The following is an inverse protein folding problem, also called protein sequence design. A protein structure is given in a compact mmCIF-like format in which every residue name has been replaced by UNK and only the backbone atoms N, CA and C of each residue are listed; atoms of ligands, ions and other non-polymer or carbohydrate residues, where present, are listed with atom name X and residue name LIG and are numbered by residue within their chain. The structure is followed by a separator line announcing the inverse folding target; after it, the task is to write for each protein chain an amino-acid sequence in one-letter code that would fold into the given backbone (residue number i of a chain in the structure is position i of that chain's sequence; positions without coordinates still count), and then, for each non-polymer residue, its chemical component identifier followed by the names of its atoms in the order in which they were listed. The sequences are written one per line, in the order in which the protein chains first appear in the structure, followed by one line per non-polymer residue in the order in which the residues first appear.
data_IF_974533828946
#
_entry.id   IF_974533828946
#
_cell.length_a   1.000
_cell.length_b   1.000
_cell.length_c   1.000
_cell.angle_alpha   90.00
_cell.angle_beta   90.00
_cell.angle_gamma   90.00
#
_symmetry.space_group_name_H-M   'P 1'
#
loop_
_entity.id
_entity.type
_entity.pdbx_description
1 polymer ?
#
# COMPACT_ATOMS: atom_id res chain seq x y z
N UNK A 1 8.93 6.33 3.59
CA UNK A 1 8.90 7.44 4.67
C UNK A 1 8.90 7.68 5.97
N UNK A 2 7.51 7.14 6.36
CA UNK A 2 7.21 7.54 7.01
C UNK A 2 7.71 6.53 8.39
N UNK A 3 7.64 5.30 8.26
CA UNK A 3 8.33 4.18 9.27
C UNK A 3 9.80 4.57 8.79
N UNK A 4 10.91 5.24 8.13
CA UNK A 4 11.60 5.60 8.27
C UNK A 4 12.41 6.93 8.77
N UNK A 5 11.20 8.25 8.81
CA UNK A 5 11.47 8.84 9.42
C UNK A 5 10.79 8.37 10.87
N UNK A 6 10.15 8.01 11.38
CA UNK A 6 10.14 7.11 12.98
C UNK A 6 10.97 6.68 13.34
N UNK A 7 11.87 6.18 12.56
CA UNK A 7 13.16 5.45 12.97
C UNK A 7 14.42 6.17 13.42
N UNK A 8 14.71 7.20 12.31
CA UNK A 8 15.08 8.57 12.99
C UNK A 8 14.74 9.33 14.02
N UNK A 9 13.33 9.32 14.27
CA UNK A 9 13.21 10.05 15.44
C UNK A 9 13.02 9.57 16.90
N UNK A 10 12.53 8.33 16.43
CA UNK A 10 12.73 7.03 17.89
C UNK A 10 14.49 7.03 18.42
N UNK A 11 15.82 7.66 17.29
CA UNK A 11 16.90 7.45 17.83
C UNK A 11 17.11 8.93 18.59
N UNK A 12 16.20 10.20 18.11
CA UNK A 12 16.77 10.81 19.23
C UNK A 12 15.51 11.13 19.91
N UNK A 13 15.03 10.37 20.17
CA UNK A 13 13.73 10.77 21.27
C UNK A 13 14.23 10.17 22.78
N UNK A 14 14.05 11.09 24.09
CA UNK A 14 14.63 11.66 24.98
C UNK A 14 14.13 9.84 26.08
N UNK A 15 14.94 9.44 26.05
CA UNK A 15 14.40 7.89 26.72
C UNK A 15 14.63 8.06 28.34
N UNK A 16 14.14 7.68 29.31
CA UNK A 16 14.18 7.73 30.41
C UNK A 16 15.95 7.72 31.32
N UNK A 17 16.22 8.96 32.05
CA UNK A 17 17.37 9.00 32.27
C UNK A 17 18.71 9.85 30.88
N UNK A 18 17.76 10.17 29.97
CA UNK A 18 19.24 11.42 29.13
C UNK A 18 18.15 12.50 29.41
N UNK A 19 19.36 13.61 29.14
CA UNK A 19 19.74 14.89 29.30
C UNK A 19 18.35 15.49 28.57
N UNK A 20 17.27 16.31 28.41
CA UNK A 20 16.00 16.21 28.03
C UNK A 20 16.56 17.56 26.94
N UNK A 21 17.88 18.26 26.90
CA UNK A 21 17.83 19.48 26.43
C UNK A 21 18.29 19.61 24.79
N UNK A 22 17.76 18.64 24.22
CA UNK A 22 17.60 18.40 22.94
C UNK A 22 16.54 18.25 22.41
N UNK A 23 15.04 18.27 22.56
CA UNK A 23 14.09 17.65 22.05
C UNK A 23 13.51 18.25 20.46
N UNK A 24 14.79 19.30 20.19
CA UNK A 24 14.03 19.97 18.83
C UNK A 24 14.35 19.04 17.53
N UNK A 25 15.61 18.11 17.32
CA UNK A 25 16.31 17.08 16.91
C UNK A 25 14.73 16.45 16.34
N UNK A 26 14.10 15.50 17.42
CA UNK A 26 13.47 14.06 17.23
C UNK A 26 11.89 15.20 16.84
N UNK A 27 11.81 16.21 17.47
CA UNK A 27 10.46 16.75 17.43
C UNK A 27 10.52 17.45 15.68
N UNK A 28 10.99 17.92 15.12
CA UNK A 28 11.58 18.09 13.79
C UNK A 28 11.19 17.61 12.92
N UNK A 29 11.93 16.27 13.14
CA UNK A 29 11.47 14.61 12.67
C UNK A 29 10.56 14.01 12.29
N UNK A 30 9.26 14.43 13.99
CA UNK A 30 8.14 14.20 13.83
C UNK A 30 7.36 14.82 13.16
N UNK A 31 7.48 16.55 13.23
CA UNK A 31 6.55 17.51 12.20
C UNK A 31 6.93 17.46 10.55
N UNK A 32 8.15 17.07 10.33
CA UNK A 32 8.08 16.35 9.17
C UNK A 32 7.16 15.17 8.58
N UNK A 33 7.48 14.41 9.62
CA UNK A 33 6.50 12.76 9.54
C UNK A 33 5.31 13.40 9.19
N UNK A 34 4.90 14.36 10.05
CA UNK A 34 3.35 14.22 9.94
C UNK A 34 2.78 15.45 8.87
N UNK A 35 3.59 16.34 7.61
CA UNK A 35 3.08 17.22 7.03
C UNK A 35 3.39 16.22 6.24
N UNK A 36 4.20 15.20 5.82
CA UNK A 36 4.37 14.11 4.90
C UNK A 36 2.90 13.54 4.88
N UNK A 37 2.98 12.45 5.97
CA UNK A 37 1.70 11.64 5.83
C UNK A 37 0.94 12.70 7.69
N UNK A 38 0.28 12.95 7.25
CA UNK A 38 -0.68 13.03 8.74
C UNK A 38 -1.30 11.87 9.74
N UNK A 39 -0.93 10.91 8.94
CA UNK A 39 -1.44 9.67 10.05
C UNK A 39 0.19 8.96 10.74
N UNK A 40 0.62 9.97 10.27
CA UNK A 40 2.22 9.66 11.41
C UNK A 40 1.55 10.43 13.25
N UNK A 41 1.23 11.24 13.42
CA UNK A 41 0.98 11.57 14.40
C UNK A 41 -0.13 10.77 15.27
N UNK A 42 -0.60 9.61 15.19
CA UNK A 42 -1.15 8.80 15.47
C UNK A 42 -0.17 7.90 15.73
N UNK A 43 0.34 7.35 15.83
CA UNK A 43 1.93 7.25 16.05
C UNK A 43 2.42 7.27 17.06
N UNK A 44 2.77 8.72 17.41
CA UNK A 44 3.36 10.03 18.24
C UNK A 44 2.89 10.04 18.90
N UNK A 45 1.31 10.36 18.99
CA UNK A 45 0.62 11.03 19.80
C UNK A 45 0.98 9.99 21.31
N UNK A 46 1.20 9.10 21.47
CA UNK A 46 1.04 8.33 22.94
C UNK A 46 2.76 8.55 23.37
N UNK A 47 3.60 8.85 22.69
CA UNK A 47 5.35 9.13 23.27
C UNK A 47 5.06 10.94 23.42
N UNK A 48 4.35 11.98 22.26
CA UNK A 48 4.52 13.09 22.71
C UNK A 48 3.70 13.23 23.78
N UNK A 49 2.37 12.65 24.09
CA UNK A 49 1.96 13.01 25.44
C UNK A 49 2.95 12.53 27.01
N UNK A 50 3.26 11.17 26.47
CA UNK A 50 4.18 10.77 27.60
C UNK A 50 5.18 12.04 27.75
N UNK A 51 6.10 12.54 27.20
CA UNK A 51 6.80 13.48 27.11
C UNK A 51 6.63 14.71 27.33
N UNK A 52 5.40 15.13 27.18
CA UNK A 52 4.75 16.21 27.63
C UNK A 52 4.47 16.61 29.17
N UNK A 53 3.85 15.09 29.61
CA UNK A 53 4.00 14.58 31.26
C UNK A 53 4.90 14.82 31.86
N UNK A 54 6.24 14.52 31.61
CA UNK A 54 6.90 14.68 32.30
C UNK A 54 7.90 15.68 32.07
N UNK A 55 7.91 16.44 31.07
CA UNK A 55 8.40 17.61 31.36
C UNK A 55 7.77 18.57 32.61
N UNK A 56 8.98 18.95 33.41
CA UNK A 56 8.92 20.21 34.37
C UNK A 56 8.00 21.70 33.81
N UNK A 57 8.80 21.85 32.85
CA UNK A 57 8.47 23.33 31.93
C UNK A 57 7.70 23.03 30.67
N UNK A 58 6.23 22.97 30.88
CA UNK A 58 5.50 22.31 29.93
C UNK A 58 5.86 23.99 28.92
N UNK A 59 5.52 25.15 29.20
CA UNK A 59 5.54 26.37 28.61
C UNK A 59 6.48 26.50 28.22
N UNK A 60 7.82 26.18 28.62
CA UNK A 60 8.97 26.36 27.36
C UNK A 60 9.34 25.10 26.60
N UNK A 61 8.59 24.16 26.55
CA UNK A 61 8.08 23.06 25.43
C UNK A 61 7.58 23.75 24.64
N UNK A 62 6.70 23.95 24.89
CA UNK A 62 4.99 24.33 23.76
C UNK A 62 5.93 25.55 23.12
N UNK A 63 6.02 26.29 23.71
CA UNK A 63 6.14 27.99 23.02
C UNK A 63 7.45 27.95 22.42
N UNK A 64 8.44 27.46 22.83
CA UNK A 64 10.22 27.73 23.03
C UNK A 64 10.34 26.36 21.50
N UNK A 65 9.40 25.42 21.69
CA UNK A 65 10.03 24.27 20.70
C UNK A 65 8.86 24.04 19.84
N UNK A 66 7.78 23.46 20.48
CA UNK A 66 7.05 22.61 19.46
C UNK A 66 6.42 23.63 18.56
N UNK A 67 5.79 25.00 18.73
CA UNK A 67 5.30 25.97 18.26
C UNK A 67 6.07 26.34 17.06
N UNK A 68 7.36 26.58 17.42
CA UNK A 68 8.54 26.99 16.33
C UNK A 68 8.85 25.90 15.34
N UNK A 69 8.91 24.88 15.76
CA UNK A 69 9.17 23.60 14.39
C UNK A 69 7.75 23.38 13.91
N UNK A 70 6.84 23.41 14.11
CA UNK A 70 5.14 23.49 13.92
C UNK A 70 5.00 24.36 12.96
N UNK A 71 5.29 25.99 12.88
CA UNK A 71 5.45 26.91 12.20
C UNK A 71 6.33 26.63 11.10
N UNK A 72 7.90 26.31 11.33
CA UNK A 72 8.62 26.25 9.94
C UNK A 72 8.44 24.79 9.14
N UNK A 73 7.40 23.73 9.71
CA UNK A 73 7.29 23.06 8.93
C UNK A 73 6.25 23.79 8.32
N UNK A 74 5.41 23.29 8.75
CA UNK A 74 4.26 24.52 7.78
C UNK A 74 4.04 25.16 7.18
N UNK A 75 4.87 26.22 7.38
CA UNK A 75 5.43 27.23 6.82
C UNK A 75 6.39 26.84 5.29
N UNK A 76 6.75 25.47 5.68
CA UNK A 76 7.69 24.91 4.37
C UNK A 76 7.16 24.75 3.39
N UNK A 77 6.08 23.39 4.40
CA UNK A 77 5.04 22.91 3.36
C UNK A 77 4.01 23.75 2.40
N UNK A 78 3.38 25.00 2.87
CA UNK A 78 2.86 26.05 2.25
C UNK A 78 3.16 26.15 0.90
N UNK A 79 4.90 26.40 1.38
CA UNK A 79 5.74 27.00 0.43
C UNK A 79 6.26 26.12 -1.04
N UNK A 80 5.84 24.47 -0.52
CA UNK A 80 6.24 24.23 -1.69
C UNK A 80 5.12 23.75 -2.37
N UNK A 81 3.82 23.77 -1.79
CA UNK A 81 2.60 23.49 -2.19
C UNK A 81 2.56 24.25 -2.89
N UNK A 82 2.73 25.78 -2.67
CA UNK A 82 2.55 27.44 -3.53
C UNK A 82 3.29 27.13 -4.62
N UNK A 83 4.16 26.59 -4.79
CA UNK A 83 5.45 26.08 -6.17
C UNK A 83 4.64 25.31 -6.93
N UNK A 84 4.12 23.95 -6.69
CA UNK A 84 3.80 23.02 -7.25
C UNK A 84 2.14 23.15 -8.14
N UNK A 85 0.96 23.77 -6.94
CA UNK A 85 -0.10 23.81 -7.33
C UNK A 85 -0.57 25.11 -7.83
N UNK A 86 0.64 26.08 -7.60
CA UNK A 86 0.33 27.61 -8.33
C UNK A 86 -0.90 27.88 -7.31
N UNK A 87 -1.23 27.77 -6.05
CA UNK A 87 -2.47 28.26 -5.30
C UNK A 87 -1.92 28.00 -3.60
N UNK A 88 -1.75 28.93 -2.93
CA UNK A 88 -2.36 28.26 -1.78
C UNK A 88 -3.22 27.20 -0.82
N UNK A 89 -2.12 26.18 -0.85
CA UNK A 89 -3.01 24.75 -0.54
C UNK A 89 -2.73 24.26 0.86
N UNK A 90 -3.39 23.84 1.93
CA UNK A 90 -3.05 23.38 3.52
C UNK A 90 -3.04 22.27 2.87
N UNK A 91 -2.42 20.67 2.59
CA UNK A 91 -2.22 19.59 1.80
C UNK A 91 -2.42 18.54 3.03
N UNK A 92 -2.49 18.87 4.23
CA UNK A 92 -2.75 17.77 5.33
C UNK A 92 -3.92 17.91 5.95
N UNK A 93 -4.51 19.79 5.36
CA UNK A 93 -6.12 19.71 5.65
C UNK A 93 -7.10 19.49 4.93
N UNK A 94 -6.28 19.52 3.70
CA UNK A 94 -7.35 19.02 2.86
C UNK A 94 -7.29 16.86 2.39
N UNK A 95 -6.15 16.13 2.93
CA UNK A 95 -6.43 14.98 3.23
C UNK A 95 -7.67 14.43 4.73
N UNK A 96 -7.36 15.40 5.61
CA UNK A 96 -8.34 14.75 6.68
C UNK A 96 -9.37 14.90 6.32
N UNK A 97 -9.97 16.40 5.24
CA UNK A 97 -11.19 16.26 4.79
C UNK A 97 -11.48 15.40 3.84
N UNK A 98 -10.74 14.74 2.69
CA UNK A 98 -10.84 13.90 1.88
C UNK A 98 -11.15 12.39 2.74
N UNK A 99 -10.16 11.81 3.61
CA UNK A 99 -9.84 10.42 3.74
C UNK A 99 -10.64 10.19 5.28
N UNK A 100 -10.67 11.55 6.14
CA UNK A 100 -11.49 11.30 7.03
C UNK A 100 -13.06 11.44 7.20
N UNK A 101 -13.36 12.88 7.04
CA UNK A 101 -14.27 13.41 6.94
C UNK A 101 -15.74 12.72 5.99
N UNK A 102 -15.08 12.70 4.55
CA UNK A 102 -15.62 11.96 3.37
C UNK A 102 -15.83 10.49 3.52
N UNK A 103 -15.00 9.84 3.82
CA UNK A 103 -15.10 8.35 3.94
C UNK A 103 -14.66 7.57 2.85
N UNK A 104 -14.07 8.34 1.58
CA UNK A 104 -14.36 7.70 0.38
C UNK A 104 -13.29 6.59 0.33
N UNK A 105 -12.38 6.01 0.85
CA UNK A 105 -11.70 5.00 1.36
C UNK A 105 -12.34 3.61 1.62
N UNK A 106 -13.57 3.64 2.42
CA UNK A 106 -14.85 2.48 2.02
C UNK A 106 -14.96 1.98 0.59
N UNK A 107 -14.56 2.93 -0.30
CA UNK A 107 -15.13 2.51 -2.25
C UNK A 107 -13.88 0.93 -2.16
N UNK A 108 -12.62 1.19 -1.50
CA UNK A 108 -11.92 0.44 -1.74
C UNK A 108 -11.80 -0.93 -0.89
N UNK A 109 -13.24 -1.06 -0.46
CA UNK A 109 -13.15 -2.19 0.49
C UNK A 109 -13.99 -1.93 2.17
N UNK A 110 -13.69 -2.83 2.70
CA UNK A 110 -14.18 -2.14 4.39
C UNK A 110 -13.33 -3.68 4.86
N UNK A 111 -13.21 -3.27 6.36
CA UNK A 111 -13.27 -4.77 7.55
C UNK A 111 -13.64 -4.51 8.82
N UNK A 112 -13.95 -5.51 9.47
CA UNK A 112 -14.06 -5.57 10.79
C UNK A 112 -13.49 -4.76 11.71
N UNK A 113 -13.61 -4.56 12.58
CA UNK A 113 -12.85 -3.63 13.51
C UNK A 113 -11.73 -4.62 14.34
N UNK A 114 -11.69 -5.90 14.26
CA UNK A 114 -10.77 -6.43 14.99
C UNK A 114 -9.37 -7.35 14.24
N UNK A 115 -9.58 -6.58 12.72
CA UNK A 115 -9.12 -7.19 11.36
C UNK A 115 -7.68 -6.29 11.63
N UNK A 116 -7.24 -5.50 12.18
CA UNK A 116 -5.63 -5.41 12.75
C UNK A 116 -4.84 -6.38 13.91
N UNK A 117 -5.99 -7.23 14.76
CA UNK A 117 -5.77 -7.25 15.47
C UNK A 117 -5.67 -8.68 14.96
N UNK A 118 -6.29 -9.46 14.44
CA UNK A 118 -6.53 -10.78 14.17
C UNK A 118 -6.08 -11.17 12.58
N UNK A 119 -5.79 -9.80 11.85
CA UNK A 119 -5.45 -10.51 10.85
C UNK A 119 -3.99 -9.24 10.44
N UNK A 120 -4.05 -8.21 10.04
CA UNK A 120 -3.42 -6.94 10.35
C UNK A 120 -2.38 -7.17 11.13
N UNK A 121 -1.98 -7.57 12.16
CA UNK A 121 -0.39 -7.71 12.84
C UNK A 121 0.17 -8.98 12.64
N UNK A 122 -0.56 -10.29 12.58
CA UNK A 122 0.14 -11.36 12.39
C UNK A 122 0.49 -11.18 11.50
N UNK A 123 0.13 -10.95 10.18
CA UNK A 123 0.78 -10.94 8.89
C UNK A 123 2.16 -10.08 8.85
N UNK A 124 1.61 -8.64 9.39
CA UNK A 124 3.11 -7.95 8.94
C UNK A 124 4.28 -8.36 9.86
N UNK A 125 3.86 -8.84 10.92
CA UNK A 125 4.84 -9.63 11.54
C UNK A 125 5.51 -11.04 11.15
N UNK A 126 4.37 -11.72 10.49
CA UNK A 126 4.33 -13.18 10.02
C UNK A 126 5.10 -14.01 11.21
N UNK A 127 6.48 -15.00 10.52
CA UNK A 127 7.36 -15.91 11.74
C UNK A 127 8.01 -14.94 12.76
N UNK A 128 8.16 -13.76 13.08
CA UNK A 128 8.33 -13.28 14.55
C UNK A 128 7.24 -12.75 15.23
N UNK A 129 5.93 -12.92 14.98
CA UNK A 129 4.88 -12.66 15.85
C UNK A 129 5.20 -13.97 17.47
N UNK A 130 5.30 -14.97 17.32
CA UNK A 130 5.84 -15.36 18.72
C UNK A 130 6.62 -15.32 19.64
N UNK A 131 8.06 -14.67 18.48
CA UNK A 131 9.05 -13.86 19.22
C UNK A 131 8.47 -12.31 19.75
N UNK A 132 7.42 -11.56 19.17
CA UNK A 132 7.01 -10.47 19.53
C UNK A 132 6.05 -10.65 20.33
N UNK A 133 5.31 -11.44 20.66
CA UNK A 133 4.42 -11.88 21.89
C UNK A 133 5.54 -12.54 23.08
N UNK A 134 6.51 -13.30 23.15
CA UNK A 134 7.45 -13.65 24.29
C UNK A 134 8.20 -12.33 24.29
N UNK A 135 8.54 -11.40 23.66
CA UNK A 135 9.15 -10.06 24.08
C UNK A 135 8.52 -9.28 24.66
N UNK A 136 7.05 -9.44 24.98
CA UNK A 136 6.23 -8.23 25.20
C UNK A 136 5.99 -8.73 26.81
N UNK A 137 6.28 -9.41 27.19
CA UNK A 137 5.84 -10.40 28.68
C UNK A 137 7.51 -10.25 29.20
N UNK A 138 8.29 -10.19 28.88
CA UNK A 138 10.00 -10.43 28.89
C UNK A 138 10.52 -8.90 29.28
N UNK A 139 10.19 -8.24 28.04
CA UNK A 139 10.68 -6.33 28.14
C UNK A 139 10.67 -5.94 29.45
N UNK A 140 12.09 -4.85 29.66
CA UNK A 140 12.16 -3.76 31.11
C UNK A 140 10.91 -2.82 30.76
N UNK A 141 10.42 -2.27 32.21
CA UNK A 141 9.30 -1.59 32.36
C UNK A 141 9.66 -0.22 31.69
N UNK A 142 10.57 -0.21 31.04
CA UNK A 142 10.81 1.33 30.81
C UNK A 142 10.74 1.51 29.12
N UNK A 143 10.44 -0.60 28.48
CA UNK A 143 9.74 -0.14 26.96
C UNK A 143 8.86 -0.27 26.71
N UNK A 144 7.55 -0.63 28.24
CA UNK A 144 6.44 -0.78 28.10
C UNK A 144 5.58 0.35 27.47
N UNK A 145 6.75 1.69 27.30
CA UNK A 145 5.99 3.01 26.46
C UNK A 145 5.59 2.20 25.12
N UNK A 146 6.47 1.79 24.49
CA UNK A 146 6.79 1.15 23.37
C UNK A 146 5.77 0.18 23.06
N UNK A 147 4.77 -0.44 23.68
CA UNK A 147 4.10 -1.25 23.80
C UNK A 147 2.81 -0.86 23.77
N UNK A 148 2.47 0.56 24.50
CA UNK A 148 1.55 1.19 24.57
C UNK A 148 1.43 1.71 22.99
N UNK A 149 2.39 2.69 22.52
CA UNK A 149 2.49 3.36 21.25
C UNK A 149 1.87 1.92 20.12
N UNK A 150 2.13 0.48 20.38
CA UNK A 150 1.76 -0.52 18.94
C UNK A 150 0.51 -0.41 19.65
N UNK A 151 0.03 -0.86 20.62
CA UNK A 151 -1.59 -1.11 21.00
C UNK A 151 -2.46 0.24 20.43
N UNK A 152 -1.80 1.55 21.38
CA UNK A 152 -2.89 2.40 20.58
C UNK A 152 -2.93 2.47 18.93
N UNK A 153 -1.67 2.25 18.19
CA UNK A 153 -1.80 2.40 16.92
C UNK A 153 -2.88 1.68 16.10
N UNK A 154 -2.69 0.58 16.95
CA UNK A 154 -3.93 -0.78 16.30
C UNK A 154 -4.94 -0.48 16.57
N UNK A 155 -5.00 0.12 17.83
CA UNK A 155 -6.64 0.42 18.03
C UNK A 155 -7.27 1.79 17.66
N UNK A 156 -6.34 2.50 17.22
CA UNK A 156 -7.04 4.11 16.68
C UNK A 156 -7.10 3.57 15.20
N UNK A 157 -6.16 2.65 14.38
CA UNK A 157 -6.20 2.51 13.10
C UNK A 157 -7.82 1.31 13.06
N UNK A 158 -8.09 0.46 14.19
CA UNK A 158 -9.16 -0.33 13.77
C UNK A 158 -10.74 -0.01 14.00
N UNK A 159 -10.45 1.36 14.38
CA UNK A 159 -12.21 2.10 14.18
C UNK A 159 -12.48 2.80 12.97
N UNK A 160 -11.40 2.68 11.98
CA UNK A 160 -11.69 3.28 10.62
C UNK A 160 -12.18 1.85 9.99
N UNK A 161 -13.18 2.13 8.88
CA UNK A 161 -13.74 1.33 7.94
C UNK A 161 -12.73 0.26 6.87
N UNK A 162 -12.11 1.27 6.35
CA UNK A 162 -10.78 1.04 5.40
C UNK A 162 -10.13 0.43 6.28
N UNK A 163 -9.35 -0.45 5.99
CA UNK A 163 -7.86 -0.74 6.49
C UNK A 163 -6.59 -1.57 5.33
N UNK A 164 -5.79 -0.98 5.64
CA UNK A 164 -4.56 -1.74 4.64
C UNK A 164 -3.29 -2.78 5.77
N UNK A 165 -2.65 -3.03 5.21
CA UNK A 165 -1.02 -3.28 5.76
C UNK A 165 -0.48 -2.65 6.11
N UNK A 166 -0.11 -1.60 4.77
CA UNK A 166 0.33 -0.12 5.34
C UNK A 166 0.72 0.94 6.21
N UNK A 167 -0.59 0.92 6.55
CA UNK A 167 -1.28 2.18 7.50
C UNK A 167 -0.56 1.62 9.16
N UNK A 168 -0.83 0.40 9.44
CA UNK A 168 0.48 -0.50 10.78
C UNK A 168 1.71 -0.35 10.31
N UNK A 169 2.48 -0.26 9.00
CA UNK A 169 3.81 -0.96 8.99
C UNK A 169 4.77 0.41 10.08
N UNK A 170 4.49 1.50 10.17
CA UNK A 170 5.16 2.28 11.26
C UNK A 170 5.70 2.05 12.11
N UNK A 171 4.83 0.99 12.91
CA UNK A 171 4.84 0.22 14.18
C UNK A 171 5.92 -1.01 14.34
N UNK A 172 6.36 -1.71 13.00
CA UNK A 172 7.47 -2.75 12.68
C UNK A 172 8.75 -2.51 13.96
N UNK A 173 9.01 -1.42 13.42
CA UNK A 173 10.55 -1.37 14.10
C UNK A 173 10.24 -1.68 15.50
N UNK A 174 9.42 -0.99 15.97
CA UNK A 174 9.09 -0.80 17.62
C UNK A 174 8.70 -2.29 17.65
N UNK A 175 7.92 -3.20 16.92
CA UNK A 175 7.45 -5.05 17.27
C UNK A 175 9.35 -5.34 17.00
N UNK A 176 9.98 -4.86 16.33
CA UNK A 176 11.37 -5.69 16.22
C UNK A 176 12.29 -5.30 17.64
N UNK A 177 12.18 -4.13 18.10
CA UNK A 177 12.88 -4.25 19.40
C UNK A 177 12.24 -5.19 20.86
N UNK A 178 10.54 -5.76 20.61
CA UNK A 178 10.70 -6.55 21.44
C UNK A 178 10.86 -8.13 21.17
N UNK A 179 11.07 -8.42 19.39
CA UNK A 179 11.62 -9.25 19.00
C UNK A 179 12.91 -9.30 19.60
N UNK A 180 13.66 -8.23 19.62
CA UNK A 180 15.17 -9.18 20.16
C UNK A 180 14.86 -9.12 21.22
N UNK A 181 14.50 -8.26 22.17
CA UNK A 181 14.48 -8.82 23.26
C UNK A 181 14.13 -10.47 23.77
N UNK A 182 13.35 -10.92 23.14
CA UNK A 182 13.13 -12.50 23.29
C UNK A 182 13.91 -13.43 22.37
N UNK A 183 14.97 -12.88 21.51
CA UNK A 183 15.90 -13.66 20.62
C UNK A 183 16.91 -13.65 21.82
N UNK A 184 17.38 -12.23 23.09
CA UNK A 184 18.40 -12.21 23.77
C UNK A 184 18.35 -13.03 25.00
N UNK A 185 17.15 -13.14 25.05
CA UNK A 185 16.61 -14.33 26.34
C UNK A 185 16.78 -16.22 25.90
N UNK A 186 16.65 -16.13 24.89
CA UNK A 186 16.19 -17.89 23.88
C UNK A 186 17.67 -18.45 24.15
N UNK A 187 19.07 -18.04 25.07
CA UNK A 187 19.93 -18.11 25.08
C UNK A 187 20.28 -19.66 24.12
N UNK A 188 20.38 -21.29 24.15
CA UNK A 188 20.13 -22.08 23.42
C UNK A 188 19.67 -22.39 22.44
N UNK A 189 18.34 -21.79 22.42
CA UNK A 189 17.73 -21.70 21.01
C UNK A 189 17.58 -20.84 20.20
N UNK A 190 18.67 -19.60 20.54
CA UNK A 190 18.58 -18.48 19.90
C UNK A 190 19.27 -18.79 18.55
N UNK A 191 20.28 -19.73 17.82
CA UNK A 191 20.89 -19.61 16.63
C UNK A 191 19.54 -20.75 15.49
N UNK A 192 18.75 -21.66 16.37
CA UNK A 192 17.84 -22.58 15.43
C UNK A 192 16.58 -21.37 15.65
N UNK A 193 16.40 -20.15 16.16
CA UNK A 193 15.59 -19.46 16.42
C UNK A 193 15.35 -17.80 15.20
N UNK A 194 17.07 -18.22 14.90
CA UNK A 194 17.35 -16.60 14.31
C UNK A 194 17.87 -17.92 12.64
N UNK A 195 17.91 -18.93 12.53
CA UNK A 195 17.86 -19.84 11.35
C UNK A 195 15.96 -20.01 11.09
N UNK A 196 15.72 -20.57 11.45
CA UNK A 196 13.95 -20.19 11.28
C UNK A 196 13.50 -19.01 10.60
N UNK A 197 13.75 -18.20 11.27
CA UNK A 197 13.53 -16.49 11.11
C UNK A 197 14.08 -16.33 9.65
N UNK A 198 15.34 -16.48 9.50
CA UNK A 198 16.01 -16.13 8.18
C UNK A 198 15.72 -17.01 6.95
N UNK A 199 15.55 -18.64 7.12
CA UNK A 199 15.06 -19.46 6.45
C UNK A 199 13.59 -19.09 5.28
N UNK A 200 12.10 -18.82 6.89
CA UNK A 200 11.10 -18.37 6.64
C UNK A 200 10.73 -17.45 5.49
N UNK A 201 11.53 -15.97 6.22
CA UNK A 201 11.24 -14.81 5.30
C UNK A 201 12.18 -15.18 4.04
N UNK A 202 13.51 -15.61 4.32
CA UNK A 202 14.06 -15.99 2.93
C UNK A 202 12.88 -16.32 1.80
N UNK A 203 12.37 -17.63 1.93
CA UNK A 203 11.44 -18.35 1.54
C UNK A 203 10.46 -17.90 0.88
N UNK A 204 9.99 -17.15 1.73
CA UNK A 204 8.79 -16.13 1.53
C UNK A 204 9.00 -15.36 0.47
N UNK A 205 10.27 -14.43 1.12
CA UNK A 205 10.71 -13.21 -0.07
C UNK A 205 10.86 -13.75 -1.45
N UNK A 206 11.58 -14.74 -1.48
CA UNK A 206 11.88 -15.50 -2.62
C UNK A 206 10.64 -16.07 -3.83
N UNK A 207 9.60 -16.55 -2.95
CA UNK A 207 8.36 -17.15 -3.92
C UNK A 207 7.64 -15.64 -4.17
N UNK A 208 7.27 -14.80 -3.12
CA UNK A 208 6.09 -13.53 -3.57
C UNK A 208 7.10 -12.71 -4.41
N UNK A 209 8.32 -12.12 -4.34
CA UNK A 209 9.32 -11.73 -5.35
C UNK A 209 9.47 -12.18 -6.44
N UNK A 210 9.56 -13.70 -7.07
CA UNK A 210 10.12 -14.31 -7.76
C UNK A 210 9.29 -14.75 -8.61
N UNK A 211 7.61 -15.29 -8.32
CA UNK A 211 6.73 -16.42 -8.63
C UNK A 211 5.46 -16.05 -8.23
N UNK A 212 4.69 -15.82 -7.13
CA UNK A 212 3.91 -15.16 -6.72
C UNK A 212 3.36 -13.99 -7.61
N UNK A 213 2.14 -13.58 -8.57
CA UNK A 213 1.86 -12.47 -9.00
C UNK A 213 2.44 -12.62 -9.89
N UNK A 214 3.43 -13.47 -10.70
CA UNK A 214 4.85 -12.88 -11.68
C UNK A 214 4.08 -12.41 -12.84
N UNK A 215 3.10 -13.18 -13.28
CA UNK A 215 2.40 -12.82 -14.84
C UNK A 215 1.98 -11.59 -15.61
N UNK A 216 1.56 -10.47 -14.33
CA UNK A 216 1.95 -8.90 -15.01
C UNK A 216 2.96 -8.04 -15.47
N UNK A 217 3.82 -9.14 -14.96
CA UNK A 217 5.22 -8.62 -15.73
C UNK A 217 6.05 -8.79 -16.33
N UNK A 218 5.46 -10.52 -16.86
CA UNK A 218 5.79 -11.23 -18.07
C UNK A 218 5.18 -10.53 -18.92
N UNK A 219 3.43 -10.33 -18.96
CA UNK A 219 2.72 -10.05 -20.02
C UNK A 219 3.44 -8.85 -20.78
N UNK A 220 3.75 -7.69 -19.77
CA UNK A 220 4.34 -6.62 -20.23
C UNK A 220 5.55 -6.46 -20.90
N UNK A 221 6.78 -7.39 -20.36
CA UNK A 221 7.87 -7.64 -21.62
C UNK A 221 7.36 -8.09 -22.40
N UNK A 222 6.30 -9.10 -22.94
CA UNK A 222 6.22 -9.62 -24.30
C UNK A 222 5.19 -8.47 -25.28
N UNK A 223 4.32 -7.97 -24.34
CA UNK A 223 3.81 -6.52 -24.92
C UNK A 223 4.42 -5.32 -25.61
N UNK A 224 5.90 -5.29 -25.10
CA UNK A 224 7.30 -4.12 -25.05
C UNK A 224 7.77 -4.70 -26.66
N UNK A 225 7.62 -6.05 -27.08
CA UNK A 225 8.15 -6.73 -28.28
C UNK A 225 7.15 -6.21 -29.24
N UNK A 226 6.12 -5.95 -28.98
CA UNK A 226 5.44 -5.26 -30.14
C UNK A 226 5.15 -3.83 -30.24
N UNK A 227 6.34 -2.87 -29.75
CA UNK A 227 6.94 -1.71 -29.72
C UNK A 227 8.00 -1.55 -31.27
N UNK A 228 7.93 -2.33 -32.07
CA UNK A 228 8.24 -2.68 -33.43
C UNK A 228 8.20 -1.35 -34.20
N UNK A 229 9.13 -0.86 -34.81
CA UNK A 229 9.23 0.41 -35.61
C UNK A 229 8.17 -0.03 -36.96
N UNK A 230 8.20 -1.35 -37.50
CA UNK A 230 7.51 -1.76 -38.62
C UNK A 230 5.58 -1.63 -38.59
N UNK A 231 5.58 -1.76 -36.61
CA UNK A 231 3.96 -2.05 -36.09
C UNK A 231 3.32 -0.55 -35.72
N UNK A 232 4.07 0.62 -35.75
CA UNK A 232 3.83 1.65 -35.48
C UNK A 232 2.42 2.30 -36.15
N UNK A 233 1.58 2.00 -34.64
CA UNK A 233 0.26 2.90 -35.03
C UNK A 233 -1.10 1.92 -35.83
N UNK A 234 -0.32 0.13 -35.07
CA UNK A 234 -1.27 -0.82 -35.72
C UNK A 234 -1.63 -1.64 -34.94
N UNK A 235 -1.22 -1.69 -33.65
CA UNK A 235 -1.31 -2.45 -33.09
C UNK A 235 -1.78 -1.95 -31.10
N UNK A 236 -2.97 -2.00 -30.75
CA UNK A 236 -4.10 -1.75 -29.79
C UNK A 236 -4.19 -2.78 -28.91
N UNK A 237 -3.95 -2.41 -27.67
CA UNK A 237 -4.01 -3.40 -27.27
C UNK A 237 -5.47 -3.07 -25.77
N UNK A 238 -6.16 -4.07 -25.31
CA UNK A 238 -6.81 -3.50 -24.51
C UNK A 238 -6.87 -5.02 -23.30
N UNK A 239 -6.92 -4.08 -21.94
CA UNK A 239 -6.24 -4.68 -20.98
C UNK A 239 -7.79 -5.35 -19.77
N UNK A 240 -8.13 -6.54 -20.13
CA UNK A 240 -9.59 -6.58 -20.06
C UNK A 240 -9.56 -7.26 -18.34
N UNK A 241 -8.39 -6.83 -17.25
CA UNK A 241 -8.20 -7.28 -16.11
C UNK A 241 -8.57 -6.49 -14.96
N UNK A 242 -8.91 -6.75 -13.88
CA UNK A 242 -8.99 -5.64 -12.51
C UNK A 242 -8.13 -4.60 -12.37
N UNK A 243 -8.59 -3.61 -12.21
CA UNK A 243 -8.13 -2.36 -12.11
C UNK A 243 -6.46 -2.39 -11.66
N UNK A 244 -5.48 -1.41 -12.36
CA UNK A 244 -4.05 -1.59 -11.35
C UNK A 244 -3.63 -2.85 -11.53
N UNK A 245 -3.57 -4.17 -12.26
CA UNK A 245 -3.62 -5.10 -12.02
C UNK A 245 -1.88 -5.05 -13.17
N UNK A 246 -1.50 -4.70 -14.11
CA UNK A 246 -0.47 -4.06 -14.85
C UNK A 246 0.23 -2.86 -14.55
N UNK A 247 1.60 -2.71 -14.61
CA UNK A 247 2.31 -1.74 -14.20
C UNK A 247 2.07 -0.58 -15.74
N UNK A 248 1.76 -1.09 -16.27
CA UNK A 248 1.44 -0.06 -17.74
C UNK A 248 2.38 0.50 -18.23
N UNK A 249 2.44 1.74 -18.60
CA UNK A 249 3.51 2.56 -19.08
C UNK A 249 4.59 3.09 -18.78
N UNK A 250 4.73 2.50 -17.15
CA UNK A 250 6.07 2.28 -16.75
C UNK A 250 6.92 1.20 -16.90
N UNK A 251 6.42 0.47 -17.98
CA UNK A 251 7.17 -0.82 -18.37
C UNK A 251 7.48 -0.95 -19.96
N UNK A 252 6.38 0.06 -20.54
CA UNK A 252 6.50 0.24 -21.94
C UNK A 252 6.74 1.68 -21.91
N UNK A 253 7.56 1.87 -23.12
CA UNK A 253 7.92 3.19 -23.46
C UNK A 253 8.18 3.55 -24.70
N UNK A 254 6.79 3.20 -25.50
CA UNK A 254 6.54 3.19 -26.72
C UNK A 254 5.30 3.69 -27.10
N UNK A 255 5.02 4.62 -28.06
CA UNK A 255 3.62 5.02 -28.08
C UNK A 255 2.70 3.76 -29.02
N UNK A 256 2.46 3.04 -28.15
CA UNK A 256 1.50 1.59 -27.84
C UNK A 256 0.54 1.98 -27.70
N UNK A 257 -0.78 2.02 -28.59
CA UNK A 257 -2.13 2.03 -27.63
C UNK A 257 -2.52 0.80 -26.83
N UNK A 258 -2.19 1.52 -25.44
CA UNK A 258 -3.08 0.69 -24.28
C UNK A 258 -4.39 1.30 -23.85
N UNK A 259 -5.18 0.39 -23.45
CA UNK A 259 -6.25 0.30 -22.66
C UNK A 259 -6.71 -0.47 -21.91
N UNK A 260 -6.97 -0.55 -20.45
CA UNK A 260 -7.39 -0.81 -19.31
C UNK A 260 -8.67 -0.73 -19.06
N UNK A 261 -9.88 -1.12 -18.12
CA UNK A 261 -11.03 -0.56 -17.40
C UNK A 261 -10.70 -0.25 -16.62
N UNK A 262 -11.51 1.26 -16.61
CA UNK A 262 -11.25 2.16 -15.33
C UNK A 262 -12.43 1.94 -14.21
N UNK A 263 -11.37 2.12 -12.55
CA UNK A 263 -12.75 2.48 -11.77
C UNK A 263 -12.19 3.68 -11.03
N UNK A 264 -12.43 4.70 -11.47
CA UNK A 264 -12.33 6.03 -10.47
C UNK A 264 -13.34 6.02 -9.51
N UNK A 265 -12.80 6.11 -8.33
CA UNK A 265 -13.62 6.53 -6.95
C UNK A 265 -14.61 7.16 -7.11
N UNK A 266 -16.45 7.51 -6.66
CA UNK A 266 -17.35 7.79 -6.85
C UNK A 266 -17.17 9.45 -6.03
N UNK A 267 -17.11 10.26 -6.67
CA UNK A 267 -17.11 11.73 -6.39
C UNK A 267 -18.46 12.30 -6.13
N UNK A 268 -19.57 11.97 -6.76
CA UNK A 268 -20.63 12.42 -6.64
C UNK A 268 -21.46 12.09 -5.59
N UNK A 269 -21.21 10.87 -4.56
CA UNK A 269 -22.01 10.52 -3.51
C UNK A 269 -23.33 9.32 -4.08
N UNK A 270 -23.62 9.00 -5.39
CA UNK A 270 -24.24 8.25 -5.31
C UNK A 270 -23.95 6.85 -5.18
N UNK A 271 -25.35 6.22 -4.06
CA UNK A 271 -25.15 4.88 -3.16
C UNK A 271 -24.72 3.47 -4.33
N UNK A 272 -25.35 3.71 -5.44
CA UNK A 272 -25.19 2.79 -6.54
C UNK A 272 -24.27 2.90 -7.77
N UNK A 273 -23.39 3.62 -7.74
CA UNK A 273 -22.04 4.03 -8.51
C UNK A 273 -21.04 2.50 -9.00
N UNK A 274 -21.52 1.99 -10.13
CA UNK A 274 -20.41 1.29 -10.88
C UNK A 274 -19.69 1.91 -11.96
N UNK A 275 -18.41 1.34 -11.81
CA UNK A 275 -17.53 1.78 -12.89
C UNK A 275 -17.41 0.80 -14.01
N UNK A 276 -16.20 1.43 -14.50
CA UNK A 276 -16.16 0.50 -15.99
C UNK A 276 -15.65 -0.83 -16.09
N UNK A 277 -15.33 -1.22 -15.16
CA UNK A 277 -14.43 -2.21 -14.50
C UNK A 277 -15.79 -3.43 -13.85
N UNK A 278 -16.52 -2.62 -12.97
CA UNK A 278 -17.75 -3.30 -12.59
C UNK A 278 -18.67 -3.75 -13.25
N UNK A 279 -19.06 -2.41 -14.76
CA UNK A 279 -20.09 -2.88 -15.19
C UNK A 279 -19.33 -4.24 -16.25
N UNK A 280 -18.18 -4.03 -16.68
CA UNK A 280 -17.63 -5.38 -17.65
C UNK A 280 -18.16 -6.37 -16.89
N UNK A 281 -17.39 -6.28 -15.65
CA UNK A 281 -17.36 -7.96 -15.05
C UNK A 281 -18.81 -8.49 -14.72
N UNK A 282 -19.89 -7.92 -14.95
CA UNK A 282 -21.20 -7.82 -14.44
C UNK A 282 -21.85 -8.63 -15.96
N UNK A 283 -21.48 -8.48 -16.85
CA UNK A 283 -22.04 -8.72 -18.08
C UNK A 283 -21.07 -8.68 -18.82
N UNK A 284 -19.79 -9.43 -19.46
CA UNK A 284 -18.50 -9.18 -20.05
C UNK A 284 -18.74 -9.54 -21.84
N UNK A 285 -19.81 -10.06 -22.09
CA UNK A 285 -20.23 -10.30 -23.70
C UNK A 285 -20.78 -9.35 -24.11
N UNK A 286 -21.87 -8.65 -23.34
CA UNK A 286 -22.62 -7.96 -23.56
C UNK A 286 -21.61 -6.68 -23.86
N UNK A 287 -21.26 -6.12 -22.83
CA UNK A 287 -20.25 -4.74 -22.50
C UNK A 287 -19.30 -5.04 -23.93
N UNK A 288 -18.87 -5.87 -24.49
CA UNK A 288 -17.86 -6.09 -25.32
C UNK A 288 -18.76 -6.09 -26.83
N UNK A 289 -19.57 -6.58 -26.77
CA UNK A 289 -20.75 -6.04 -27.99
C UNK A 289 -21.23 -4.56 -27.95
N UNK A 290 -21.43 -3.83 -26.90
CA UNK A 290 -21.70 -2.84 -26.65
C UNK A 290 -20.70 -1.18 -27.13
N UNK A 291 -19.41 -1.86 -26.62
CA UNK A 291 -18.33 -1.41 -26.62
C UNK A 291 -17.62 -1.45 -28.14
N UNK A 292 -17.93 -2.49 -28.38
CA UNK A 292 -17.35 -2.65 -30.27
C UNK A 292 -18.36 -3.62 -31.31
N UNK A 293 -18.97 -2.10 -31.88
CA UNK A 293 -20.45 -2.48 -32.15
C UNK A 293 -19.81 -3.10 -34.00
N UNK A 294 -18.47 -2.30 -34.24
CA UNK A 294 -17.77 -2.42 -35.57
C UNK A 294 -16.55 -2.93 -35.41
N UNK A 295 -16.53 -3.52 -36.30
CA UNK A 295 -15.19 -4.33 -36.77
C UNK A 295 -13.78 -3.47 -37.01
N UNK A 296 -13.93 -2.78 -37.32
CA UNK A 296 -12.85 -1.71 -37.20
C UNK A 296 -12.36 -0.66 -35.97
N UNK A 297 -13.22 -0.46 -35.05
CA UNK A 297 -12.76 -0.23 -33.06
C UNK A 297 -11.89 -1.38 -32.48
N UNK A 298 -12.36 -2.76 -33.00
CA UNK A 298 -11.45 -3.92 -32.07
C UNK A 298 -9.99 -3.88 -31.85
N UNK A 299 -9.86 -4.34 -30.81
CA UNK A 299 -8.33 -4.02 -30.61
C UNK A 299 -7.32 -4.94 -31.04
N UNK A 300 -6.33 -4.82 -31.44
CA UNK A 300 -5.66 -6.09 -31.78
C UNK A 300 -5.15 -7.04 -31.05
N UNK A 301 -5.11 -7.20 -29.83
CA UNK A 301 -4.76 -7.61 -28.84
C UNK A 301 -5.85 -7.39 -28.02
N UNK A 302 -6.35 -8.50 -27.12
CA UNK A 302 -6.62 -8.79 -25.57
C UNK A 302 -5.77 -9.59 -24.63
N UNK A 303 -5.74 -8.68 -23.68
CA UNK A 303 -4.87 -9.39 -22.26
C UNK A 303 -5.89 -9.88 -21.35
N UNK A 304 -6.23 -11.15 -20.30
CA UNK A 304 -6.84 -11.29 -19.44
C UNK A 304 -6.88 -12.05 -18.77
N UNK A 305 -6.99 -12.22 -17.41
CA UNK A 305 -7.17 -13.62 -16.81
C UNK A 305 -7.81 -15.08 -17.43
N UNK A 306 -7.09 -16.11 -17.17
CA UNK A 306 -7.94 -17.00 -17.93
C UNK A 306 -9.36 -17.25 -17.46
N UNK A 307 -9.56 -17.02 -15.94
CA UNK A 307 -11.07 -17.33 -15.49
C UNK A 307 -12.29 -16.66 -16.74
N UNK A 308 -11.66 -15.32 -17.39
CA UNK A 308 -12.68 -14.88 -18.21
C UNK A 308 -12.60 -15.55 -19.35
N UNK A 309 -11.79 -16.42 -20.11
CA UNK A 309 -12.10 -16.81 -21.17
C UNK A 309 -13.09 -17.99 -21.47
N UNK A 310 -14.19 -17.95 -20.48
CA UNK A 310 -14.78 -19.43 -20.73
C UNK A 310 -16.29 -18.26 -21.25
N UNK A 311 -16.60 -17.25 -20.46
CA UNK A 311 -17.46 -15.90 -20.34
C UNK A 311 -17.49 -15.21 -21.74
N UNK A 312 -16.33 -14.81 -22.31
CA UNK A 312 -15.88 -14.16 -23.35
C UNK A 312 -15.90 -14.97 -25.04
N UNK A 313 -15.42 -16.54 -24.69
CA UNK A 313 -15.41 -17.30 -25.89
C UNK A 313 -16.29 -17.13 -26.91
N UNK A 314 -17.51 -16.66 -26.69
CA UNK A 314 -18.13 -16.20 -27.77
C UNK A 314 -17.75 -15.80 -29.08
N UNK A 315 -17.57 -14.09 -27.99
CA UNK A 315 -16.66 -12.90 -28.85
C UNK A 315 -15.39 -12.87 -29.69
N UNK A 316 -14.75 -13.56 -28.63
CA UNK A 316 -13.30 -14.28 -29.59
C UNK A 316 -13.75 -14.96 -30.59
N UNK A 317 -14.54 -15.83 -30.51
CA UNK A 317 -14.55 -17.11 -31.95
C UNK A 317 -15.11 -15.98 -33.30
N UNK A 318 -16.31 -15.11 -32.65
CA UNK A 318 -16.82 -14.74 -33.62
C UNK A 318 -16.09 -13.18 -34.29
N UNK A 319 -15.20 -13.03 -33.30
CA UNK A 319 -14.24 -11.98 -33.98
C UNK A 319 -12.72 -12.60 -34.40
N UNK A 320 -12.29 -13.75 -34.60
CA UNK A 320 -11.55 -14.20 -34.76
C UNK A 320 -9.89 -14.12 -34.35
N UNK A 321 -10.19 -13.95 -33.13
CA UNK A 321 -9.34 -13.80 -31.72
C UNK A 321 -8.04 -15.56 -31.95
N UNK A 322 -7.28 -15.37 -31.84
CA UNK A 322 -6.55 -16.58 -31.35
C UNK A 322 -5.60 -16.07 -29.70
N UNK A 323 -5.47 -17.62 -29.29
CA UNK A 323 -4.52 -17.05 -27.94
C UNK A 323 -3.04 -17.07 -28.21
N UNK A 324 -2.17 -16.35 -28.08
CA UNK A 324 -0.88 -16.10 -28.72
C UNK A 324 0.18 -15.98 -27.89
N UNK A 325 -0.43 -15.93 -26.32
CA UNK A 325 0.59 -16.15 -25.68
C UNK A 325 0.10 -16.53 -24.30
N UNK A 326 0.66 -17.12 -23.23
CA UNK A 326 0.19 -17.78 -21.81
C UNK A 326 1.43 -17.01 -20.90
N UNK A 327 1.09 -16.46 -20.17
CA UNK A 327 1.92 -16.33 -18.82
C UNK A 327 1.70 -16.91 -17.09
N UNK A 328 2.02 -17.56 -16.84
CA UNK A 328 1.75 -18.09 -15.33
C UNK A 328 1.60 -17.01 -14.24
N UNK A 329 0.67 -16.46 -13.76
CA UNK A 329 0.37 -15.22 -12.15
C UNK A 329 0.77 -15.86 -10.72
N UNK A 330 -0.15 -16.90 -10.58
CA UNK A 330 -0.20 -17.06 -9.28
C UNK A 330 -1.07 -18.94 -9.25
N UNK A 331 -0.42 -19.38 -8.13
CA UNK A 331 -1.13 -20.80 -7.75
C UNK A 331 -2.15 -20.23 -6.76
N UNK A 332 -2.66 -19.29 -6.31
CA UNK A 332 -3.48 -18.93 -5.72
C UNK A 332 -4.70 -18.07 -6.21
N UNK A 333 -5.64 -18.24 -7.30
CA UNK A 333 -6.24 -17.61 -7.58
C UNK A 333 -7.55 -16.91 -7.03
N UNK A 334 -8.04 -15.98 -7.11
CA UNK A 334 -9.42 -15.64 -6.33
C UNK A 334 -10.19 -14.40 -7.35
N UNK A 335 -11.50 -14.55 -7.26
CA UNK A 335 -12.60 -14.31 -8.06
C UNK A 335 -12.41 -14.06 -9.29
N UNK A 336 -12.07 -12.60 -9.78
CA UNK A 336 -11.70 -11.97 -11.07
C UNK A 336 -10.12 -11.84 -11.51
N UNK A 337 -9.43 -12.32 -10.81
CA UNK A 337 -7.85 -13.07 -10.60
C UNK A 337 -7.74 -14.32 -11.12
N UNK A 338 -6.98 -14.89 -11.76
CA UNK A 338 -6.92 -16.29 -12.78
C UNK A 338 -5.10 -16.67 -12.05
N UNK A 339 -5.37 -17.89 -12.12
CA UNK A 339 -3.85 -18.67 -12.06
C UNK A 339 -2.83 -18.41 -13.78
N UNK A 340 -3.43 -18.01 -14.66
CA UNK A 340 -2.65 -17.64 -15.86
C UNK A 340 -3.38 -16.04 -16.67
N UNK A 341 -2.15 -15.47 -17.18
CA UNK A 341 -2.58 -14.54 -17.65
C UNK A 341 -3.11 -14.82 -19.62
N UNK A 342 -3.63 -14.98 -20.44
CA UNK A 342 -3.58 -14.95 -21.69
C UNK A 342 -3.56 -13.22 -22.32
N UNK A 343 -2.65 -13.93 -23.43
CA UNK A 343 -2.91 -12.54 -24.72
C UNK A 343 -3.44 -13.59 -26.25
N UNK A 344 -4.61 -12.73 -26.30
CA UNK A 344 -5.28 -13.08 -27.38
C UNK A 344 -4.73 -12.01 -28.62
N UNK A 345 -4.44 -12.54 -29.78
CA UNK A 345 -4.48 -11.87 -31.07
C UNK A 345 -5.88 -11.63 -32.05
N UNK A 346 -6.02 -10.64 -32.75
CA UNK A 346 -6.73 -10.63 -33.87
C UNK A 346 -6.34 -11.31 -34.91
N UNK A 347 -6.92 -12.06 -35.39
CA UNK A 347 -6.62 -12.65 -37.16
C UNK A 347 -7.55 -11.60 -37.95
N UNK A 348 -6.42 -11.18 -38.98
CA UNK A 348 -6.79 -10.59 -40.18
C UNK A 348 -7.53 -10.43 -41.09
#
# INVERSE_FOLDING_TARGET
MEAVLTTFALFYYPMEGANMESSHHYLALVALACIIRPTAAILWAPLLLWHFWKESNKRRLLWGTCLPVGLIALGGSLVVDRVFFGKWVVVPLNFLKFNVLHDLATFYGSHSWHWYFTQGLPVVLGPHLPFFLHGCFNAPRKHRVFLVVVLWTVAAYSILHHKEFRFIYPILPICMLFCGHSLARLKRWRRAAVSFLLSSNLLLALYTGLVHQRGTLDVMVYLRELCSPLAQGQSSILLLMPCHSTPFYSHIHCPLQLRFLQCPPDLTGRTNYLDEADLFYSRPLQWLSEEFPNATQLPSHLVFFNVLEQEISPFLISNSYVKAAMFFHTHLPQGRVGSHIYVFKKLF
#
